data_IF_481429270737
#
_entry.id   IF_481429270737
#
_cell.length_a   1.000
_cell.length_b   1.000
_cell.length_c   1.000
_cell.angle_alpha   90.00
_cell.angle_beta   90.00
_cell.angle_gamma   90.00
#
_symmetry.space_group_name_H-M   'P 1'
#
loop_
_entity.id
_entity.type
_entity.pdbx_description
1 polymer ?
#
# COMPACT_ATOMS: atom_id res chain seq x y z
N UNK A 1 14.98 -0.30 -9.10
CA UNK A 1 13.97 -0.19 -9.97
C UNK A 1 13.07 0.80 -10.11
N UNK A 2 11.96 0.84 -11.46
CA UNK A 2 10.50 0.98 -10.20
C UNK A 2 9.84 0.13 -11.61
N UNK A 3 9.28 -0.69 -11.29
CA UNK A 3 8.34 -1.33 -12.29
C UNK A 3 6.77 -0.76 -12.23
N UNK A 4 5.82 -1.22 -13.60
CA UNK A 4 4.57 -0.73 -13.86
C UNK A 4 3.71 -1.67 -14.35
N UNK A 5 2.62 -1.20 -13.93
CA UNK A 5 1.90 -2.90 -14.74
C UNK A 5 0.30 -2.17 -14.72
N UNK A 6 -0.79 -2.69 -15.15
CA UNK A 6 -1.85 -2.79 -15.68
C UNK A 6 -3.09 -2.18 -14.46
N UNK A 7 -3.72 -1.03 -14.85
CA UNK A 7 -4.67 -0.51 -13.96
C UNK A 7 -6.00 -1.43 -14.18
N UNK A 8 -6.01 -2.10 -15.07
CA UNK A 8 -6.95 -3.30 -15.11
C UNK A 8 -6.33 -4.60 -14.81
N UNK A 9 -6.64 -4.78 -14.12
CA UNK A 9 -6.49 -6.34 -12.99
C UNK A 9 -7.33 -7.61 -12.78
N UNK A 10 -6.84 -8.60 -13.03
CA UNK A 10 -7.63 -10.01 -12.58
C UNK A 10 -7.59 -9.98 -11.20
N UNK A 11 -8.51 -11.09 -10.35
CA UNK A 11 -8.59 -11.24 -9.49
C UNK A 11 -7.48 -12.00 -8.72
N UNK A 12 -6.39 -13.02 -9.24
CA UNK A 12 -5.71 -13.61 -8.96
C UNK A 12 -4.37 -12.44 -8.21
N UNK A 13 -4.37 -11.44 -9.56
CA UNK A 13 -2.98 -10.66 -8.92
C UNK A 13 -3.27 -9.39 -8.39
N UNK A 14 -4.57 -9.30 -8.08
CA UNK A 14 -5.60 -7.93 -6.90
C UNK A 14 -5.52 -8.43 -5.50
N UNK A 15 -5.87 -9.65 -5.15
CA UNK A 15 -6.18 -10.40 -4.25
C UNK A 15 -5.53 -12.14 -3.90
N UNK A 16 -5.91 -12.77 -4.93
CA UNK A 16 -5.58 -14.07 -4.43
C UNK A 16 -3.95 -14.34 -4.04
N UNK A 17 -3.31 -13.55 -5.11
CA UNK A 17 -1.20 -13.25 -5.21
C UNK A 17 -0.96 -12.58 -3.80
N UNK A 18 -2.06 -12.44 -2.85
CA UNK A 18 -1.26 -11.42 -2.08
C UNK A 18 -1.90 -11.84 -0.67
N UNK A 19 -2.48 -12.87 -0.51
CA UNK A 19 -3.41 -13.71 0.59
C UNK A 19 -4.68 -13.53 1.52
N UNK A 20 -4.97 -12.55 0.16
CA UNK A 20 -6.13 -12.06 0.41
C UNK A 20 -7.82 -13.12 0.54
N UNK A 21 -8.17 -13.85 1.13
CA UNK A 21 -9.53 -15.00 1.16
C UNK A 21 -10.63 -14.39 0.74
N UNK A 22 -11.42 -15.27 0.17
CA UNK A 22 -12.36 -14.88 -0.99
C UNK A 22 -13.48 -14.19 -0.26
N UNK A 23 -13.34 -14.32 1.07
CA UNK A 23 -14.51 -13.41 2.21
C UNK A 23 -14.16 -12.36 2.83
N UNK A 24 -12.73 -11.78 2.56
CA UNK A 24 -12.47 -10.62 2.90
C UNK A 24 -12.98 -9.63 2.37
N UNK A 25 -13.24 -8.37 3.37
CA UNK A 25 -13.93 -7.69 3.01
C UNK A 25 -13.81 -6.53 1.84
N UNK A 26 -12.09 -6.51 1.40
CA UNK A 26 -11.73 -5.63 0.72
C UNK A 26 -12.02 -5.74 -0.85
N UNK A 27 -12.33 -7.64 -1.03
CA UNK A 27 -13.24 -8.19 -2.01
C UNK A 27 -14.34 -7.42 -2.41
N UNK A 28 -15.34 -6.73 -1.54
CA UNK A 28 -16.50 -6.25 -1.64
C UNK A 28 -16.78 -5.57 -2.69
N UNK A 29 -17.78 -5.35 -3.36
CA UNK A 29 -18.39 -4.27 -4.26
C UNK A 29 -18.57 -3.15 -3.68
N UNK A 30 -18.58 -3.01 -2.87
CA UNK A 30 -18.25 -1.38 -1.85
C UNK A 30 -17.06 -0.80 -1.95
N UNK A 31 -16.04 -2.02 -1.81
CA UNK A 31 -14.47 -1.58 -2.12
C UNK A 31 -14.18 -1.78 -3.26
N UNK A 32 -14.76 -2.18 -4.05
CA UNK A 32 -13.46 -2.39 -5.68
C UNK A 32 -14.74 -1.99 -6.59
N UNK A 33 -14.27 -1.19 -7.34
CA UNK A 33 -14.43 -1.80 -8.82
C UNK A 33 -14.68 -2.72 -9.72
N UNK A 34 -15.37 -3.58 -10.26
CA UNK A 34 -15.81 -4.05 -10.95
C UNK A 34 -16.25 -4.02 -12.19
N UNK A 35 -14.80 -4.50 -13.19
CA UNK A 35 -15.41 -4.10 -14.69
C UNK A 35 -16.23 -5.71 -15.25
N UNK A 36 -15.83 -6.38 -14.69
CA UNK A 36 -16.78 -7.73 -15.07
C UNK A 36 -16.55 -8.82 -14.16
N UNK A 37 -17.73 -9.45 -13.85
CA UNK A 37 -17.60 -10.41 -12.76
C UNK A 37 -18.37 -11.90 -13.07
N UNK A 38 -18.66 -12.25 -14.55
CA UNK A 38 -18.47 -13.47 -15.18
C UNK A 38 -17.74 -13.66 -16.58
N UNK A 39 -17.25 -14.38 -17.14
CA UNK A 39 -16.82 -16.01 -16.18
C UNK A 39 -15.88 -15.49 -15.15
N UNK A 40 -15.18 -14.28 -15.00
CA UNK A 40 -13.88 -14.14 -14.41
C UNK A 40 -13.80 -12.67 -14.02
N UNK A 41 -13.74 -12.20 -12.96
CA UNK A 41 -13.74 -11.67 -12.17
C UNK A 41 -12.54 -10.20 -12.96
N UNK A 42 -13.12 -9.04 -13.49
CA UNK A 42 -12.44 -8.33 -13.69
C UNK A 42 -12.51 -7.06 -13.07
N UNK A 43 -11.49 -6.00 -12.51
CA UNK A 43 -11.80 -5.07 -12.08
C UNK A 43 -10.68 -3.92 -12.21
N UNK A 44 -10.58 -2.33 -11.54
CA UNK A 44 -9.94 -1.75 -11.43
C UNK A 44 -8.98 -1.74 -10.13
N UNK A 45 -7.84 -1.81 -10.39
CA UNK A 45 -7.04 -2.15 -9.52
C UNK A 45 -6.88 -1.26 -8.23
N UNK A 46 -7.09 -1.91 -6.47
CA UNK A 46 -7.38 -1.15 -5.46
C UNK A 46 -6.30 -0.89 -4.95
N UNK A 47 -4.80 -0.95 -5.48
CA UNK A 47 -3.64 -1.16 -4.67
C UNK A 47 -2.47 -1.05 -5.62
N UNK A 48 -1.43 -1.30 -5.92
CA UNK A 48 -0.34 -1.20 -6.34
C UNK A 48 0.61 -2.65 -6.48
N UNK A 49 0.55 -3.23 -5.22
CA UNK A 49 0.61 -4.34 -5.39
C UNK A 49 0.85 -5.23 -5.83
N UNK A 50 -0.28 -5.48 -7.13
CA UNK A 50 -0.77 -6.83 -7.83
C UNK A 50 0.76 -6.37 -8.77
N UNK A 51 1.35 -4.92 -9.20
CA UNK A 51 2.56 -5.04 -9.96
C UNK A 51 3.87 -5.42 -9.00
N UNK A 52 3.64 -5.49 -7.65
CA UNK A 52 5.05 -6.75 -7.44
C UNK A 52 4.82 -7.81 -7.16
N UNK A 53 3.43 -8.64 -7.36
CA UNK A 53 3.16 -9.59 -8.15
C UNK A 53 3.65 -9.96 -9.03
N UNK A 54 3.47 -9.57 -10.16
CA UNK A 54 3.78 -9.57 -11.65
C UNK A 54 5.26 -8.94 -11.45
N UNK A 55 6.11 -8.62 -10.81
CA UNK A 55 7.11 -8.62 -10.75
C UNK A 55 8.12 -9.75 -9.99
N UNK A 56 7.50 -10.00 -8.88
CA UNK A 56 8.08 -11.43 -8.78
C UNK A 56 7.99 -12.87 -9.56
N UNK A 57 7.03 -13.08 -10.02
CA UNK A 57 7.15 -13.95 -10.87
C UNK A 57 7.83 -13.74 -12.55
N UNK A 58 8.20 -12.66 -12.39
CA UNK A 58 9.14 -12.76 -13.35
C UNK A 58 10.58 -12.43 -13.60
N UNK A 59 11.12 -11.91 -12.02
CA UNK A 59 12.28 -11.65 -11.42
C UNK A 59 12.87 -12.61 -10.08
N UNK A 60 13.66 -12.76 -10.00
CA UNK A 60 14.49 -13.66 -8.89
C UNK A 60 15.30 -12.63 -7.77
N UNK A 61 15.04 -12.99 -6.28
CA UNK A 61 15.68 -11.92 -5.68
C UNK A 61 17.08 -12.09 -5.60
N UNK A 62 17.90 -10.84 -5.74
CA UNK A 62 17.41 -10.07 -4.74
C UNK A 62 16.49 -8.93 -5.45
N UNK A 63 15.47 -9.04 -5.06
CA UNK A 63 14.60 -7.30 -5.99
C UNK A 63 14.55 -6.04 -4.86
N UNK A 64 14.72 -5.66 -5.78
CA UNK A 64 14.04 -3.96 -4.98
C UNK A 64 13.81 -2.73 -6.22
N UNK A 65 12.34 -2.91 -6.04
CA UNK A 65 11.19 -2.08 -6.89
C UNK A 65 10.59 -1.11 -6.31
N UNK A 66 10.33 -0.04 -6.53
CA UNK A 66 9.14 0.73 -6.69
C UNK A 66 7.94 1.05 -7.51
N UNK A 67 7.04 0.70 -7.05
CA UNK A 67 5.65 0.37 -7.91
C UNK A 67 4.68 1.47 -7.71
N UNK A 68 5.32 2.66 -8.31
CA UNK A 68 4.37 4.07 -8.30
C UNK A 68 2.90 3.94 -9.43
N UNK A 69 1.60 4.50 -9.03
CA UNK A 69 0.46 4.05 -9.96
C UNK A 69 -0.51 4.83 -9.36
N UNK A 70 -1.84 4.61 -10.66
CA UNK A 70 -2.80 4.83 -9.96
C UNK A 70 -3.86 3.94 -9.04
N UNK A 71 -4.59 4.04 -8.61
CA UNK A 71 -5.69 3.10 -8.10
C UNK A 71 -6.62 3.43 -7.67
N UNK A 72 -8.14 2.31 -7.66
CA UNK A 72 -9.50 2.67 -7.34
C UNK A 72 -10.02 2.10 -6.24
N UNK A 73 -10.66 3.00 -5.38
CA UNK A 73 -11.09 2.21 -4.56
C UNK A 73 -13.13 2.76 -4.20
N UNK A 74 -13.48 1.96 -4.41
CA UNK A 74 -15.20 3.07 -3.99
C UNK A 74 -16.08 3.10 -3.09
N UNK A 75 -14.83 4.49 -2.70
CA UNK A 75 -14.81 5.23 -1.25
C UNK A 75 -15.32 6.32 -1.61
N UNK A 76 -16.79 6.98 -0.60
CA UNK A 76 -17.26 8.22 -0.25
C UNK A 76 -16.45 9.22 -0.86
N UNK A 77 -16.14 10.01 -1.50
CA UNK A 77 -15.45 11.75 -1.49
C UNK A 77 -15.50 12.09 -0.52
N UNK A 78 -14.60 12.21 -0.10
CA UNK A 78 -14.57 13.32 1.34
C UNK A 78 -13.09 14.37 1.47
N UNK A 79 -12.60 15.05 2.00
CA UNK A 79 -11.39 16.34 2.64
C UNK A 79 -9.94 15.51 2.12
N UNK A 80 -10.32 13.80 2.24
CA UNK A 80 -9.07 12.95 2.67
C UNK A 80 -9.38 11.59 1.95
N UNK A 81 -10.55 11.20 1.08
CA UNK A 81 -10.75 10.38 0.38
C UNK A 81 -10.90 10.49 -0.94
N UNK A 82 -10.40 9.86 -1.77
CA UNK A 82 -11.31 9.85 -3.23
C UNK A 82 -10.71 8.78 -4.10
N UNK A 83 -11.93 8.47 -4.96
CA UNK A 83 -11.78 7.15 -5.35
C UNK A 83 -10.82 6.76 -6.10
N UNK A 84 -10.08 7.60 -6.97
CA UNK A 84 -9.35 7.61 -7.95
C UNK A 84 -7.97 8.54 -6.87
N UNK A 85 -6.60 7.72 -6.70
CA UNK A 85 -5.34 8.63 -6.21
C UNK A 85 -4.39 7.39 -6.54
N UNK A 86 -3.31 8.00 -6.28
CA UNK A 86 -1.72 7.32 -6.49
C UNK A 86 -1.44 6.74 -5.00
N UNK A 87 -0.78 5.77 -5.14
CA UNK A 87 0.25 5.27 -4.73
C UNK A 87 1.67 5.02 -5.19
N UNK A 88 2.70 4.78 -4.28
CA UNK A 88 3.95 4.14 -4.31
C UNK A 88 4.18 3.15 -3.44
N UNK A 89 4.65 1.72 -4.06
CA UNK A 89 4.69 0.82 -3.47
C UNK A 89 6.32 0.68 -3.29
N UNK A 90 6.87 0.30 -2.51
CA UNK A 90 8.23 -0.33 -2.14
C UNK A 90 8.61 -2.06 -2.16
N UNK A 91 8.87 -2.74 -3.08
CA UNK A 91 9.40 -3.90 -2.61
C UNK A 91 10.69 -4.21 -2.18
N UNK A 92 11.47 -5.19 -1.16
CA UNK A 92 12.81 -5.60 -1.15
C UNK A 92 12.84 -6.74 -0.22
N UNK A 93 13.46 -7.71 -1.32
CA UNK A 93 13.65 -9.13 -0.87
C UNK A 93 15.28 -9.14 -1.10
N UNK A 94 15.87 -9.74 -0.06
CA UNK A 94 17.16 -10.26 -0.16
C UNK A 94 17.12 -11.14 1.04
N UNK A 95 18.65 -11.07 1.32
CA UNK A 95 19.36 -12.19 2.61
C UNK A 95 19.17 -11.33 3.44
N UNK A 96 18.97 -11.70 4.64
CA UNK A 96 19.45 -10.91 5.78
C UNK A 96 18.60 -10.03 6.21
N UNK A 97 17.57 -8.88 5.13
CA UNK A 97 15.83 -8.22 5.28
C UNK A 97 15.72 -8.32 6.72
N UNK A 98 15.38 -7.18 7.05
CA UNK A 98 14.82 -7.41 8.41
C UNK A 98 13.71 -6.26 8.58
N UNK A 99 13.06 -6.33 9.86
CA UNK A 99 12.33 -4.96 9.94
C UNK A 99 12.70 -3.70 10.51
N UNK A 100 14.14 -4.00 11.15
CA UNK A 100 14.83 -2.90 10.46
C UNK A 100 15.23 -1.68 9.23
N UNK A 101 15.29 -2.85 8.48
CA UNK A 101 16.04 -2.52 7.19
C UNK A 101 14.33 -1.41 7.09
N UNK A 102 13.42 -1.99 7.41
CA UNK A 102 11.81 -1.41 6.91
C UNK A 102 11.91 -0.14 7.36
N UNK A 103 12.36 -0.13 8.37
CA UNK A 103 11.93 1.30 9.29
C UNK A 103 13.24 2.20 8.53
N UNK A 104 14.63 2.03 8.67
CA UNK A 104 15.67 2.69 7.94
C UNK A 104 15.22 3.35 6.48
N UNK A 105 14.53 2.87 5.91
CA UNK A 105 13.77 2.25 4.32
C UNK A 105 12.74 3.45 4.75
N UNK A 106 11.65 3.33 5.48
CA UNK A 106 10.61 4.32 5.88
C UNK A 106 11.11 5.86 6.04
N UNK A 107 11.97 5.77 7.47
CA UNK A 107 12.88 6.89 7.45
C UNK A 107 13.22 7.78 6.62
N UNK A 108 14.04 6.98 5.83
CA UNK A 108 14.95 7.51 4.90
C UNK A 108 14.15 8.27 3.81
N UNK A 109 12.74 7.24 3.29
CA UNK A 109 11.56 8.13 2.24
C UNK A 109 11.16 9.06 2.61
N UNK A 110 10.44 8.86 4.31
CA UNK A 110 9.72 10.05 4.56
C UNK A 110 10.99 11.25 4.67
N UNK A 111 12.19 11.24 4.99
CA UNK A 111 12.81 12.68 4.97
C UNK A 111 13.03 13.31 3.62
N UNK A 112 13.34 12.27 2.59
CA UNK A 112 13.65 13.13 1.08
C UNK A 112 11.47 13.34 0.73
N UNK A 113 10.86 13.25 0.44
CA UNK A 113 9.45 13.17 0.35
C UNK A 113 8.69 14.82 1.01
N UNK A 114 8.97 14.42 2.44
CA UNK A 114 8.45 15.93 3.41
C UNK A 114 9.89 16.58 4.12
N UNK A 115 10.60 16.55 3.82
CA UNK A 115 11.69 17.23 4.68
C UNK A 115 11.54 16.84 6.12
N UNK A 116 11.02 15.92 6.84
CA UNK A 116 10.67 15.38 8.16
C UNK A 116 10.78 14.20 8.25
N UNK A 117 11.03 13.85 9.83
CA UNK A 117 11.74 12.36 9.76
C UNK A 117 10.82 11.77 11.06
N UNK A 118 10.27 12.80 12.12
CA UNK A 118 9.44 12.25 13.00
C UNK A 118 8.80 10.94 12.57
N UNK A 119 8.32 9.87 12.88
CA UNK A 119 7.64 8.64 12.10
C UNK A 119 7.07 8.06 13.41
N UNK A 120 6.48 7.62 13.17
CA UNK A 120 5.69 6.59 14.18
C UNK A 120 5.06 5.04 13.29
N UNK A 121 5.33 3.70 13.61
CA UNK A 121 4.84 2.87 13.46
C UNK A 121 3.70 2.12 14.90
N UNK A 122 2.81 2.00 14.16
CA UNK A 122 1.40 1.65 14.85
C UNK A 122 1.46 0.14 14.38
N UNK A 123 1.51 -1.02 15.18
CA UNK A 123 1.11 -2.50 14.92
C UNK A 123 -0.43 -2.48 14.48
N UNK A 124 -0.59 -3.05 12.80
CA UNK A 124 -1.78 -3.31 12.69
C UNK A 124 -1.88 -4.38 11.87
N UNK A 125 -2.61 -5.07 11.06
CA UNK A 125 -3.21 -6.34 10.05
C UNK A 125 -3.03 -6.53 8.92
N UNK A 126 -2.39 -6.68 8.09
CA UNK A 126 -2.59 -7.23 6.67
C UNK A 126 -2.55 -8.26 5.98
N UNK A 127 -3.24 -9.16 5.40
CA UNK A 127 -3.16 -10.06 5.15
C UNK A 127 -1.85 -10.61 4.65
N UNK A 128 -1.41 -9.85 3.51
CA UNK A 128 0.54 -10.04 2.59
C UNK A 128 1.23 -9.95 3.96
N UNK A 129 1.28 -9.13 4.69
CA UNK A 129 2.61 -9.22 5.59
C UNK A 129 2.18 -9.37 7.07
N UNK A 130 3.77 -9.68 7.50
CA UNK A 130 3.62 -10.08 9.25
C UNK A 130 5.20 -10.13 10.02
N UNK A 131 5.11 -9.05 10.77
CA UNK A 131 4.65 -8.09 11.19
C UNK A 131 4.61 -7.06 10.03
N UNK A 132 2.99 -6.10 10.83
CA UNK A 132 2.41 -5.50 9.86
C UNK A 132 2.31 -3.97 10.96
N UNK A 133 2.67 -2.56 10.09
CA UNK A 133 2.35 -1.15 10.81
C UNK A 133 1.70 -0.71 9.50
N UNK A 134 0.96 0.17 10.44
CA UNK A 134 0.76 1.29 9.65
C UNK A 134 1.75 2.78 10.21
N UNK A 135 2.31 3.62 8.68
CA UNK A 135 3.36 4.85 9.39
C UNK A 135 2.59 5.91 9.82
N UNK A 136 2.97 6.65 10.43
CA UNK A 136 2.52 7.99 10.48
C UNK A 136 3.42 9.06 10.50
N UNK A 137 3.60 10.22 10.31
CA UNK A 137 4.11 11.37 9.99
C UNK A 137 4.04 11.76 11.32
N UNK A 138 4.73 13.26 12.17
CA UNK A 138 4.80 13.98 12.66
C UNK A 138 4.48 14.85 11.83
N UNK A 139 3.06 15.76 11.55
CA UNK A 139 2.82 16.56 10.45
C UNK A 139 2.91 17.91 11.29
N UNK A 140 2.23 18.30 12.45
CA UNK A 140 2.21 19.39 13.03
C UNK A 140 0.54 19.87 13.47
N UNK A 141 0.65 20.44 14.32
CA UNK A 141 -0.35 21.59 14.81
C UNK A 141 -0.48 23.14 14.60
N UNK A 142 0.27 23.60 13.46
CA UNK A 142 0.04 25.29 13.59
C UNK A 142 -0.54 25.58 12.58
N UNK A 143 -1.52 25.34 12.26
CA UNK A 143 -2.88 25.95 11.62
C UNK A 143 -4.13 25.26 11.83
N UNK A 144 -4.86 25.48 11.40
CA UNK A 144 -6.62 25.07 11.05
C UNK A 144 -6.74 23.92 9.97
N UNK A 145 -5.27 23.87 9.18
CA UNK A 145 -5.44 22.75 8.07
C UNK A 145 -4.83 21.51 8.65
N UNK A 146 -3.92 21.79 9.50
CA UNK A 146 -2.71 20.99 9.67
C UNK A 146 -4.11 20.14 11.04
N UNK A 147 -4.80 21.20 11.82
CA UNK A 147 -5.52 20.12 12.87
C UNK A 147 -6.76 19.50 12.10
N UNK A 148 -7.44 19.71 10.97
CA UNK A 148 -8.02 19.12 10.27
C UNK A 148 -8.18 18.10 9.90
N UNK A 149 -6.39 17.85 8.72
CA UNK A 149 -5.56 16.78 8.02
C UNK A 149 -4.97 15.50 8.69
N UNK A 150 -5.37 16.34 10.29
CA UNK A 150 -4.31 15.19 11.41
C UNK A 150 -5.35 14.90 12.17
N UNK A 151 -6.64 15.14 12.21
CA UNK A 151 -7.72 14.83 13.55
C UNK A 151 -7.43 15.31 14.93
N UNK A 152 -6.72 16.45 14.71
CA UNK A 152 -5.90 17.41 16.00
C UNK A 152 -5.27 16.27 16.46
N UNK A 153 -4.18 15.67 15.87
CA UNK A 153 -3.20 14.45 16.69
C UNK A 153 -1.63 15.21 16.57
N UNK A 154 -1.80 15.81 15.39
CA UNK A 154 -0.86 16.29 14.66
C UNK A 154 -0.21 15.32 14.04
N UNK A 155 -0.69 14.03 14.00
CA UNK A 155 0.21 13.19 13.13
C UNK A 155 -0.96 12.27 11.80
N UNK A 156 -0.27 12.66 11.07
CA UNK A 156 -0.72 12.00 9.81
C UNK A 156 -0.47 10.72 9.33
N UNK A 157 -1.13 9.88 9.37
CA UNK A 157 -0.76 8.53 8.34
C UNK A 157 -0.49 8.66 6.85
N UNK A 158 0.13 7.65 6.97
CA UNK A 158 0.67 7.86 5.24
C UNK A 158 0.70 6.33 4.35
N UNK A 159 0.26 5.27 4.72
CA UNK A 159 0.59 4.05 4.51
C UNK A 159 0.50 2.92 5.23
N UNK A 160 0.31 2.03 4.76
CA UNK A 160 0.46 0.51 5.68
C UNK A 160 2.26 -0.22 5.69
N UNK A 161 2.90 -0.93 6.06
CA UNK A 161 3.93 -1.57 6.07
C UNK A 161 3.83 -2.42 6.58
N UNK A 162 4.92 -3.77 5.96
CA UNK A 162 5.51 -5.37 6.96
C UNK A 162 6.86 -5.79 5.94
N UNK A 163 6.78 -7.06 6.98
CA UNK A 163 7.48 -8.00 6.58
C UNK A 163 6.38 -8.80 5.25
N UNK A 164 7.16 -9.40 4.09
CA UNK A 164 6.06 -9.76 3.12
C UNK A 164 5.82 -11.35 3.85
N UNK A 165 4.62 -11.37 3.84
CA UNK A 165 4.28 -12.75 4.72
C UNK A 165 4.60 -13.86 3.44
N UNK A 166 4.62 -15.14 3.73
CA UNK A 166 5.79 -15.94 3.53
C UNK A 166 4.62 -16.67 2.28
N UNK A 167 3.21 -16.37 2.68
CA UNK A 167 2.21 -17.35 1.19
C UNK A 167 2.33 -16.12 0.15
N UNK A 168 2.89 -15.34 0.53
CA UNK A 168 2.83 -14.51 -0.88
C UNK A 168 4.09 -14.78 -1.24
#
# INVERSE_FOLDING_TARGET
>A
NVSEGPEIEDDWHNFTALNLPEYHPARDMQDTFFIQTDPEEILLRTHTSSVQVRYMENNKPPIRTISPGRVFRNEAISARSHCIFHQVEGLYIDKGVSFADLKQTLLYFTKQLFGKSKIRLRPSYFPFTEPSAEIDIYWGLENETDYRITKGTGWLEIGGCGMVDPNV
#
